data_IF_072464338546
#
_entry.id   IF_072464338546
#
_cell.length_a   1.000
_cell.length_b   1.000
_cell.length_c   1.000
_cell.angle_alpha   90.00
_cell.angle_beta   90.00
_cell.angle_gamma   90.00
#
_symmetry.space_group_name_H-M   'P 1'
#
loop_
_entity.id
_entity.type
_entity.pdbx_description
1 polymer ?
#
# COMPACT_ATOMS: atom_id res chain seq x y z
N UNK A 1 -30.67 24.02 -6.65
CA UNK A 1 -29.80 23.71 -5.11
C UNK A 1 -28.50 22.45 -5.91
N UNK A 2 -28.84 21.29 -6.01
CA UNK A 2 -28.36 20.45 -6.74
C UNK A 2 -27.11 20.71 -7.40
N UNK A 3 -27.08 22.01 -8.15
CA UNK A 3 -25.93 22.01 -9.17
C UNK A 3 -25.45 22.56 -8.28
N UNK A 4 -24.89 23.31 -7.77
CA UNK A 4 -24.27 24.65 -6.61
C UNK A 4 -23.11 23.49 -5.94
N UNK A 5 -23.93 22.45 -4.95
CA UNK A 5 -23.70 21.84 -5.03
C UNK A 5 -22.59 20.75 -5.24
N UNK A 6 -22.98 19.85 -6.83
CA UNK A 6 -21.83 19.89 -7.37
C UNK A 6 -20.73 20.39 -7.96
N UNK A 7 -20.95 21.83 -8.35
CA UNK A 7 -19.70 22.33 -8.83
C UNK A 7 -18.79 22.53 -7.56
N UNK A 8 -19.36 22.75 -6.37
CA UNK A 8 -18.66 23.17 -4.91
C UNK A 8 -17.37 22.05 -4.39
N UNK A 9 -18.32 20.68 -4.94
CA UNK A 9 -17.38 19.41 -4.77
C UNK A 9 -16.22 19.45 -5.76
N UNK A 10 -16.45 19.42 -7.13
CA UNK A 10 -15.75 19.37 -8.12
C UNK A 10 -14.58 20.41 -7.83
N UNK A 11 -15.53 21.95 -7.56
CA UNK A 11 -13.74 22.72 -7.40
C UNK A 11 -12.80 22.16 -5.97
N UNK A 12 -13.62 21.84 -4.46
CA UNK A 12 -12.69 20.95 -3.38
C UNK A 12 -11.57 19.81 -4.28
N UNK A 13 -12.52 19.29 -4.74
CA UNK A 13 -11.89 18.34 -5.75
C UNK A 13 -10.73 18.62 -6.25
N UNK A 14 -11.03 19.55 -7.29
CA UNK A 14 -9.33 19.98 -8.16
C UNK A 14 -8.57 20.70 -7.42
N UNK A 15 -9.02 21.51 -6.05
CA UNK A 15 -8.05 22.53 -5.33
C UNK A 15 -7.23 21.49 -4.91
N UNK A 16 -7.67 20.03 -3.94
CA UNK A 16 -7.14 19.01 -3.41
C UNK A 16 -6.01 18.42 -4.70
N UNK A 17 -6.62 18.16 -5.72
CA UNK A 17 -5.45 17.43 -6.65
C UNK A 17 -4.55 18.73 -7.18
N UNK A 18 -5.23 19.89 -6.96
CA UNK A 18 -3.87 21.18 -7.52
C UNK A 18 -2.77 20.96 -6.49
N UNK A 19 -3.08 21.05 -4.91
CA UNK A 19 -2.19 20.81 -3.64
C UNK A 19 -1.20 19.76 -3.82
N UNK A 20 -2.21 18.42 -4.53
CA UNK A 20 -1.09 17.51 -4.46
C UNK A 20 -0.04 17.63 -5.10
N UNK A 21 -0.39 18.20 -6.55
CA UNK A 21 0.47 18.09 -7.33
C UNK A 21 1.71 19.17 -7.14
N UNK A 22 1.24 20.19 -6.80
CA UNK A 22 2.41 20.90 -6.11
C UNK A 22 3.20 20.49 -5.28
N UNK A 23 2.63 19.66 -4.21
CA UNK A 23 3.54 19.29 -3.35
C UNK A 23 4.65 18.16 -3.98
N UNK A 24 4.48 17.49 -4.78
CA UNK A 24 5.16 16.52 -5.72
C UNK A 24 6.05 17.15 -6.32
N UNK A 25 6.22 18.45 -6.97
CA UNK A 25 6.53 19.59 -7.66
C UNK A 25 7.81 19.99 -6.85
N UNK A 26 7.41 20.29 -5.28
CA UNK A 26 8.25 21.18 -4.55
C UNK A 26 9.28 19.68 -3.82
N UNK A 27 8.45 18.64 -3.75
CA UNK A 27 9.73 17.29 -3.21
C UNK A 27 10.28 17.07 -4.25
N UNK A 28 10.43 17.03 -5.67
CA UNK A 28 11.04 16.86 -6.90
C UNK A 28 12.33 17.46 -6.73
N UNK A 29 11.90 19.13 -6.64
CA UNK A 29 12.68 20.24 -6.16
C UNK A 29 13.66 20.19 -5.52
N UNK A 30 13.12 20.02 -4.51
CA UNK A 30 13.90 19.73 -2.89
C UNK A 30 14.97 18.51 -2.97
N UNK A 31 14.68 17.06 -3.39
CA UNK A 31 15.19 16.29 -4.05
C UNK A 31 16.28 16.63 -4.55
N UNK A 32 16.05 17.51 -5.50
CA UNK A 32 17.29 17.76 -6.76
C UNK A 32 18.41 18.70 -6.29
N UNK A 33 17.78 19.29 -5.20
CA UNK A 33 18.91 20.11 -4.19
C UNK A 33 19.50 19.44 -3.73
N UNK A 34 18.91 18.46 -2.58
CA UNK A 34 19.86 17.19 -1.69
C UNK A 34 20.61 16.70 -2.61
N UNK A 35 20.27 15.97 -4.10
CA UNK A 35 21.38 15.43 -4.79
C UNK A 35 22.34 16.67 -5.37
N UNK A 36 22.22 17.81 -5.62
CA UNK A 36 23.72 18.53 -6.12
C UNK A 36 23.90 18.61 -4.88
N UNK A 37 23.65 19.09 -3.71
CA UNK A 37 24.66 19.02 -2.10
C UNK A 37 25.52 18.09 -2.35
N UNK A 38 25.04 16.38 -2.40
CA UNK A 38 25.69 15.33 -2.47
C UNK A 38 26.61 15.12 -3.48
N UNK A 39 26.81 16.18 -4.22
CA UNK A 39 27.35 16.21 -5.68
C UNK A 39 26.91 14.86 -6.49
N UNK A 40 25.72 14.41 -6.53
CA UNK A 40 25.39 13.86 -7.93
C UNK A 40 24.61 14.74 -8.75
N UNK A 41 24.58 14.47 -10.16
CA UNK A 41 24.01 15.13 -11.00
C UNK A 41 22.88 14.89 -11.01
N UNK A 42 21.91 15.72 -10.64
CA UNK A 42 20.40 15.05 -10.54
C UNK A 42 19.35 15.46 -11.53
N UNK A 43 19.56 16.21 -13.20
CA UNK A 43 18.90 16.05 -14.08
C UNK A 43 19.50 14.29 -14.86
N UNK A 44 20.50 13.71 -14.90
CA UNK A 44 20.93 12.37 -15.27
C UNK A 44 20.28 11.09 -14.09
N UNK A 45 19.92 11.54 -12.91
CA UNK A 45 19.16 10.99 -12.00
C UNK A 45 18.20 10.97 -12.46
N UNK A 46 17.19 12.05 -12.67
CA UNK A 46 15.70 11.91 -13.23
C UNK A 46 15.62 11.50 -14.21
N UNK A 47 15.94 11.40 -15.24
CA UNK A 47 16.42 10.88 -16.42
C UNK A 47 16.55 9.55 -16.19
N UNK A 48 17.21 8.92 -15.72
CA UNK A 48 17.73 7.37 -15.01
C UNK A 48 16.39 6.96 -14.77
N UNK A 49 15.52 7.84 -13.47
CA UNK A 49 14.27 7.22 -13.05
C UNK A 49 13.39 7.12 -13.97
N UNK A 50 13.16 8.19 -15.02
CA UNK A 50 12.44 8.21 -15.97
C UNK A 50 12.34 7.04 -17.12
N UNK A 51 13.46 6.62 -17.45
CA UNK A 51 13.84 5.84 -18.54
C UNK A 51 13.58 4.43 -17.78
N UNK A 52 14.23 4.19 -16.42
CA UNK A 52 13.98 2.66 -15.51
C UNK A 52 12.19 2.75 -15.74
N UNK A 53 11.66 3.92 -15.26
CA UNK A 53 10.24 3.74 -15.09
C UNK A 53 9.13 3.13 -16.77
N UNK A 54 9.57 4.66 -17.22
CA UNK A 54 8.47 4.61 -18.71
C UNK A 54 9.41 4.52 -19.68
N UNK A 55 10.96 4.05 -20.20
CA UNK A 55 11.67 4.33 -21.15
C UNK A 55 11.72 2.91 -22.37
N UNK A 56 10.50 1.59 -21.73
CA UNK A 56 10.72 0.51 -22.44
C UNK A 56 9.21 -0.14 -21.94
N UNK A 57 8.84 -1.36 -22.51
CA UNK A 57 7.98 -2.04 -22.17
C UNK A 57 7.69 -2.66 -20.87
N UNK A 58 8.71 -3.35 -20.71
CA UNK A 58 9.69 -3.81 -19.53
C UNK A 58 9.73 -2.98 -18.42
N UNK A 59 10.40 -1.55 -18.93
CA UNK A 59 10.18 -0.76 -17.91
C UNK A 59 8.83 -0.08 -17.17
N UNK A 60 7.74 -0.17 -17.84
CA UNK A 60 6.37 0.08 -17.35
C UNK A 60 5.55 -1.16 -17.10
N UNK A 61 5.89 -2.43 -17.61
CA UNK A 61 5.66 -3.61 -16.91
C UNK A 61 6.12 -3.51 -15.25
N UNK A 62 7.31 -3.25 -15.28
CA UNK A 62 8.39 -3.40 -13.56
C UNK A 62 7.69 -2.31 -13.35
N UNK A 63 7.19 -1.07 -13.18
CA UNK A 63 6.60 -0.17 -12.76
C UNK A 63 4.88 -0.81 -12.25
N UNK A 64 4.43 -1.43 -12.87
CA UNK A 64 3.49 -1.82 -12.68
C UNK A 64 3.46 -3.00 -11.91
N UNK A 65 4.52 -3.93 -11.67
CA UNK A 65 5.02 -4.64 -10.59
C UNK A 65 5.12 -4.40 -9.28
N UNK A 66 6.10 -3.22 -9.16
CA UNK A 66 5.73 -2.15 -8.16
C UNK A 66 4.92 -1.98 -7.34
N UNK A 67 4.14 -1.00 -8.39
CA UNK A 67 3.01 -0.59 -7.87
C UNK A 67 1.87 -1.41 -7.17
N UNK A 68 1.72 -2.75 -7.78
CA UNK A 68 0.96 -3.74 -7.28
C UNK A 68 0.36 -3.95 -5.84
N UNK A 69 1.21 -4.57 -5.19
CA UNK A 69 1.86 -4.30 -3.75
C UNK A 69 1.23 -3.04 -2.62
N UNK A 70 2.14 -2.32 -3.54
CA UNK A 70 1.77 -0.56 -3.22
C UNK A 70 0.31 -0.42 -3.17
N UNK A 71 -1.06 -1.00 -3.86
CA UNK A 71 -1.75 -0.46 -4.25
C UNK A 71 -2.66 -1.00 -2.82
N UNK A 72 -2.37 -2.17 -2.61
CA UNK A 72 -2.87 -2.84 -1.42
C UNK A 72 -2.86 -2.72 -0.42
N UNK A 73 -1.29 -1.99 -0.26
CA UNK A 73 -1.01 -1.72 1.35
C UNK A 73 -1.41 0.08 1.47
N UNK A 74 -1.41 0.93 0.55
CA UNK A 74 -1.95 1.87 1.04
C UNK A 74 -3.35 1.65 0.90
N UNK A 75 -4.40 0.85 -0.26
CA UNK A 75 -5.45 0.88 0.72
C UNK A 75 -6.06 -0.06 2.10
N UNK A 76 -5.16 -0.60 2.43
CA UNK A 76 -4.59 -1.12 3.29
C UNK A 76 -4.99 0.06 4.97
N UNK A 77 -3.71 0.53 4.82
CA UNK A 77 -4.16 1.90 5.60
C UNK A 77 -5.32 2.76 5.45
N UNK A 78 -5.55 3.25 4.31
CA UNK A 78 -6.81 4.72 3.76
C UNK A 78 -7.87 3.24 4.90
N UNK A 79 -8.16 2.72 4.85
CA UNK A 79 -9.30 1.95 5.26
C UNK A 79 -9.23 2.05 6.99
N UNK A 80 -8.32 1.64 7.64
CA UNK A 80 -7.77 2.07 8.93
C UNK A 80 -8.34 3.54 8.74
N UNK A 81 -7.45 4.40 8.24
CA UNK A 81 -7.57 5.66 8.40
C UNK A 81 -8.98 6.45 8.54
N UNK A 82 -10.04 6.03 7.65
CA UNK A 82 -11.49 6.23 7.61
C UNK A 82 -12.37 5.81 8.85
N UNK A 83 -11.91 5.49 9.81
CA UNK A 83 -12.56 5.12 11.05
C UNK A 83 -11.71 5.53 12.19
N UNK A 84 -10.29 6.36 11.52
CA UNK A 84 -9.48 7.08 12.50
C UNK A 84 -8.82 6.19 13.31
N UNK A 85 -8.36 5.30 12.97
CA UNK A 85 -7.52 4.27 13.22
C UNK A 85 -6.03 4.39 12.14
N UNK A 86 -4.82 4.29 13.37
CA UNK A 86 -3.64 4.18 12.59
C UNK A 86 -3.20 2.98 12.43
N UNK A 87 -2.86 1.85 10.74
CA UNK A 87 -2.38 0.59 11.38
C UNK A 87 -0.93 0.66 10.63
N UNK A 88 0.16 1.21 11.69
CA UNK A 88 1.25 0.87 11.24
C UNK A 88 1.65 -0.75 10.27
N UNK A 89 1.31 -1.34 11.07
CA UNK A 89 1.42 -3.22 10.77
C UNK A 89 0.79 -3.85 9.28
N UNK A 90 0.96 -3.23 9.03
CA UNK A 90 0.30 -3.37 7.06
C UNK A 90 1.48 -4.50 6.51
N UNK A 91 3.01 -3.86 7.03
CA UNK A 91 3.75 -5.13 6.43
C UNK A 91 3.93 -5.77 6.81
N UNK A 92 3.89 -6.33 8.09
CA UNK A 92 3.85 -7.68 9.62
C UNK A 92 2.22 -8.37 8.30
N UNK A 93 1.48 -7.56 8.48
CA UNK A 93 0.14 -8.49 8.13
C UNK A 93 0.12 -8.74 6.26
N UNK A 94 1.17 -7.72 5.42
CA UNK A 94 1.91 -8.46 4.26
C UNK A 94 2.66 -9.54 4.20
N UNK A 95 3.75 -9.54 5.04
CA UNK A 95 4.78 -10.80 5.33
C UNK A 95 3.76 -12.09 5.92
N UNK A 96 2.62 -12.25 6.65
CA UNK A 96 1.81 -12.80 7.76
C UNK A 96 0.50 -13.68 6.06
N UNK A 97 0.32 -12.57 5.44
CA UNK A 97 -0.39 -13.06 4.21
C UNK A 97 0.76 -13.87 3.14
N UNK A 98 1.38 -13.44 2.87
CA UNK A 98 2.89 -14.00 1.84
C UNK A 98 3.16 -15.94 2.37
N UNK A 99 3.48 -15.73 4.01
CA UNK A 99 3.87 -16.80 3.62
C UNK A 99 2.85 -17.98 4.29
N UNK A 100 1.42 -17.97 4.74
CA UNK A 100 0.61 -18.26 4.39
C UNK A 100 -0.29 -18.64 3.08
N UNK A 101 -0.10 -17.75 2.11
CA UNK A 101 -0.67 -17.89 0.66
C UNK A 101 0.80 -18.95 0.43
N UNK A 102 2.06 -18.91 0.83
CA UNK A 102 2.87 -19.59 -0.18
C UNK A 102 2.78 -20.91 0.35
N UNK A 103 2.66 -20.83 1.73
CA UNK A 103 2.14 -22.44 2.52
C UNK A 103 1.31 -23.30 2.01
N UNK A 104 0.04 -23.09 1.61
CA UNK A 104 -0.93 -23.48 0.68
C UNK A 104 -0.48 -23.36 -0.47
N UNK A 105 -0.48 -22.45 -1.64
CA UNK A 105 0.05 -23.10 -2.64
C UNK A 105 1.46 -23.82 -2.67
N UNK A 106 2.46 -24.20 -2.08
CA UNK A 106 3.01 -25.31 -2.10
C UNK A 106 2.77 -26.53 -1.77
N UNK A 107 1.57 -26.81 -0.90
CA UNK A 107 1.06 -28.13 -0.57
C UNK A 107 0.33 -28.96 -2.04
N UNK A 108 0.93 -30.00 -2.33
CA UNK A 108 0.69 -30.89 -3.16
C UNK A 108 -1.15 -31.47 -3.10
N UNK A 109 -1.59 -30.48 -3.82
CA UNK A 109 -3.39 -30.87 -3.25
C UNK A 109 -3.79 -31.05 -4.69
N UNK A 110 -4.67 -32.02 -4.79
CA UNK A 110 -5.35 -32.53 -6.07
C UNK A 110 -6.48 -31.56 -6.40
N UNK A 111 -6.36 -30.28 -6.43
CA UNK A 111 -7.29 -28.95 -6.22
C UNK A 111 -6.65 -28.38 -8.04
N UNK A 112 -7.67 -28.48 -8.76
CA UNK A 112 -7.53 -27.50 -9.80
C UNK A 112 -7.44 -25.85 -9.54
N UNK A 113 -6.74 -25.35 -10.58
CA UNK A 113 -6.89 -24.36 -10.53
C UNK A 113 -7.83 -22.82 -10.05
N UNK A 114 -8.60 -23.11 -10.43
CA UNK A 114 -9.73 -22.49 -9.82
C UNK A 114 -10.29 -22.55 -8.52
N UNK A 115 -9.84 -23.41 -8.02
CA UNK A 115 -10.07 -23.77 -6.84
C UNK A 115 -8.98 -23.41 -5.66
N UNK A 116 -7.43 -24.39 -6.06
CA UNK A 116 -6.31 -24.31 -5.44
C UNK A 116 -5.77 -22.36 -5.23
N UNK A 117 -6.19 -21.49 -6.47
CA UNK A 117 -5.24 -20.52 -6.38
C UNK A 117 -6.58 -19.36 -5.15
N UNK A 118 -7.51 -19.40 -5.59
CA UNK A 118 -8.74 -18.45 -4.56
C UNK A 118 -8.02 -19.00 -2.92
N UNK A 119 -8.16 -20.57 -2.66
CA UNK A 119 -7.81 -20.56 -1.50
C UNK A 119 -7.05 -20.10 -0.98
N UNK A 120 -5.29 -19.79 -1.35
CA UNK A 120 -4.38 -19.36 -1.26
C UNK A 120 -4.45 -17.99 -1.37
N UNK A 121 -5.34 -17.34 -1.98
CA UNK A 121 -6.01 -16.11 -1.78
C UNK A 121 -6.33 -15.55 -0.66
N UNK A 122 -7.33 -16.52 -0.11
CA UNK A 122 -8.23 -16.21 0.76
C UNK A 122 -7.37 -16.32 2.40
N UNK A 123 -6.61 -17.52 2.66
CA UNK A 123 -5.70 -17.74 3.31
C UNK A 123 -4.94 -16.71 4.01
N UNK A 124 -3.90 -16.13 2.79
CA UNK A 124 -2.96 -14.82 2.99
C UNK A 124 -3.99 -13.78 3.37
N UNK A 125 -5.41 -13.62 2.66
CA UNK A 125 -6.09 -12.41 3.39
C UNK A 125 -6.36 -12.45 4.63
N UNK A 126 -6.91 -13.86 5.14
CA UNK A 126 -6.95 -14.28 6.12
C UNK A 126 -6.20 -13.88 7.31
N UNK A 127 -5.05 -14.47 6.76
CA UNK A 127 -3.86 -14.33 8.03
C UNK A 127 -3.34 -12.84 8.10
N UNK A 128 -3.95 -12.22 7.31
CA UNK A 128 -3.13 -10.44 7.46
C UNK A 128 -4.25 -10.16 8.20
N UNK A 129 -6.01 -10.19 7.96
CA UNK A 129 -7.00 -9.74 8.53
C UNK A 129 -6.79 -10.29 10.19
N UNK A 130 -6.88 -12.01 10.73
CA UNK A 130 -6.73 -12.00 11.78
C UNK A 130 -5.33 -11.38 12.99
N UNK A 131 -4.05 -11.17 12.10
CA UNK A 131 -3.29 -9.81 13.05
C UNK A 131 -3.89 -8.62 13.40
N UNK A 132 -4.52 -8.07 12.01
CA UNK A 132 -4.69 -6.44 12.60
C UNK A 132 -6.11 -6.87 13.19
N UNK A 133 -6.87 -7.44 12.85
CA UNK A 133 -8.29 -7.43 14.08
C UNK A 133 -8.01 -7.95 14.98
N UNK A 134 -6.82 -8.42 15.58
CA UNK A 134 -6.21 -8.72 16.77
C UNK A 134 -5.98 -7.92 17.72
N UNK A 135 -5.48 -6.93 16.92
CA UNK A 135 -5.08 -5.63 17.28
C UNK A 135 -6.50 -4.64 17.67
N UNK A 136 -7.35 -4.58 16.32
CA UNK A 136 -8.48 -3.86 16.99
C UNK A 136 -9.76 -4.59 18.27
N UNK A 137 -8.96 -5.91 18.23
CA UNK A 137 -9.53 -6.60 19.63
C UNK A 137 -9.09 -6.00 21.09
N UNK A 138 -7.53 -5.74 21.12
CA UNK A 138 -7.02 -5.25 21.80
C UNK A 138 -7.37 -3.77 21.98
N UNK A 139 -7.74 -3.34 21.49
CA UNK A 139 -7.98 -1.44 21.68
C UNK A 139 -9.44 -1.41 21.89
N UNK A 140 -10.34 -2.17 21.70
CA UNK A 140 -11.73 -2.50 22.52
C UNK A 140 -12.00 -2.94 23.77
N UNK A 141 -11.29 -4.09 23.94
CA UNK A 141 -11.26 -4.62 25.28
C UNK A 141 -10.19 -3.47 26.45
N UNK A 142 -9.15 -3.73 25.92
CA UNK A 142 -7.71 -2.94 26.61
C UNK A 142 -7.58 -1.55 26.72
N UNK A 143 -8.41 -0.72 25.47
CA UNK A 143 -8.29 0.50 25.50
C UNK A 143 -6.36 0.86 24.89
N UNK A 144 -5.94 -0.48 24.30
CA UNK A 144 -4.51 -0.28 23.75
C UNK A 144 -4.41 0.96 22.87
N UNK A 145 -3.26 1.21 22.63
CA UNK A 145 -3.09 2.35 21.29
C UNK A 145 -2.44 1.35 20.15
N UNK A 146 -3.19 1.86 19.47
CA UNK A 146 -3.28 1.03 17.90
C UNK A 146 -1.84 1.10 17.68
N UNK A 147 -1.50 2.45 17.39
CA UNK A 147 -0.04 2.61 16.70
C UNK A 147 1.13 1.82 17.25
N UNK A 148 0.97 1.63 18.54
CA UNK A 148 1.98 1.04 19.17
C UNK A 148 1.71 -0.51 18.99
N UNK A 149 0.46 -1.00 19.39
CA UNK A 149 0.05 -2.45 19.36
C UNK A 149 0.43 -2.69 17.44
N UNK A 150 -0.06 -2.08 16.61
CA UNK A 150 0.43 -2.32 14.98
C UNK A 150 2.36 -2.52 14.84
N UNK A 151 2.38 -1.52 15.34
CA UNK A 151 4.54 -0.92 15.14
C UNK A 151 4.85 -2.51 15.53
N UNK A 152 4.59 -3.23 17.36
CA UNK A 152 5.00 -4.46 18.07
C UNK A 152 4.85 -5.51 16.94
N UNK A 153 3.42 -5.74 16.50
CA UNK A 153 2.93 -6.79 16.24
C UNK A 153 3.31 -6.79 14.51
N UNK A 154 3.94 -5.81 14.16
CA UNK A 154 4.74 -6.07 12.42
C UNK A 154 6.10 -6.75 12.89
N UNK A 155 6.69 -6.10 13.82
CA UNK A 155 8.14 -6.86 14.28
C UNK A 155 7.74 -8.29 14.76
N UNK A 156 6.91 -8.18 15.33
CA UNK A 156 6.38 -10.36 15.84
C UNK A 156 6.38 -11.08 14.59
N UNK A 157 5.46 -10.60 13.74
CA UNK A 157 5.19 -10.89 12.52
C UNK A 157 6.26 -10.91 11.63
N UNK A 158 7.27 -10.03 11.11
CA UNK A 158 8.17 -10.20 10.17
C UNK A 158 9.31 -11.41 10.92
N UNK A 159 9.45 -11.33 12.38
CA UNK A 159 10.14 -12.33 13.01
C UNK A 159 9.82 -14.01 12.81
N UNK A 160 8.47 -14.11 13.21
CA UNK A 160 7.82 -15.40 13.03
C UNK A 160 7.66 -15.78 11.57
N UNK A 161 7.44 -15.12 10.49
CA UNK A 161 7.59 -15.75 9.13
C UNK A 161 9.47 -15.87 8.58
N UNK A 162 10.01 -15.07 9.09
CA UNK A 162 11.34 -15.46 9.42
C UNK A 162 11.82 -16.50 9.74
N UNK A 163 11.20 -17.21 11.11
CA UNK A 163 11.72 -18.31 11.62
C UNK A 163 11.04 -19.43 10.68
N UNK A 164 9.69 -19.46 10.12
CA UNK A 164 8.70 -20.20 9.70
C UNK A 164 9.68 -20.50 8.20
N UNK A 165 10.30 -19.19 7.53
CA UNK A 165 10.65 -19.38 6.21
C UNK A 165 12.22 -20.16 6.25
N UNK A 166 13.06 -19.64 7.47
CA UNK A 166 14.17 -20.32 7.75
C UNK A 166 14.32 -22.31 8.13
N UNK A 167 12.84 -22.09 9.21
CA UNK A 167 13.20 -23.47 9.81
C UNK A 167 12.03 -24.59 9.22
N UNK A 168 11.02 -24.46 9.70
CA UNK A 168 9.80 -25.62 8.89
C UNK A 168 9.20 -25.68 7.69
N UNK A 169 9.43 -24.37 7.11
CA UNK A 169 8.73 -24.61 6.01
C UNK A 169 10.02 -23.98 5.13
N UNK A 170 11.31 -24.20 4.94
CA UNK A 170 12.37 -24.01 4.18
C UNK A 170 12.70 -25.32 3.25
N UNK A 171 12.68 -24.79 1.83
CA UNK A 171 12.75 -25.44 1.14
C UNK A 171 14.35 -26.22 1.09
N UNK A 172 15.19 -27.16 0.23
CA UNK A 172 16.14 -27.73 -0.01
C UNK A 172 17.00 -26.39 -0.57
N UNK A 173 18.64 -26.43 0.42
CA UNK A 173 19.26 -25.13 -0.26
C UNK A 173 19.88 -24.07 0.87
N UNK A 174 21.09 -23.10 0.44
CA UNK A 174 21.09 -22.26 1.30
C UNK A 174 20.06 -21.11 1.91
N UNK A 175 19.41 -20.64 0.93
CA UNK A 175 18.61 -19.43 0.41
C UNK A 175 17.13 -19.68 1.43
N UNK A 176 17.17 -18.99 2.53
CA UNK A 176 15.87 -19.01 3.23
C UNK A 176 15.12 -18.58 2.51
N UNK A 177 13.95 -19.62 2.29
CA UNK A 177 12.65 -19.37 1.55
C UNK A 177 11.77 -21.04 1.10
N UNK A 178 10.57 -20.82 1.27
CA UNK A 178 9.84 -22.10 1.21
C UNK A 178 10.01 -22.55 0.05
N UNK A 179 9.34 -23.75 -0.22
CA UNK A 179 9.09 -25.01 -1.92
C UNK A 179 8.60 -23.94 -2.54
N UNK A 180 8.64 -24.02 -3.72
CA UNK A 180 8.05 -23.33 -4.79
C UNK A 180 6.34 -23.45 -4.52
N UNK A 181 5.26 -23.03 -5.04
CA UNK A 181 4.13 -22.75 -4.95
C UNK A 181 4.09 -24.02 -5.89
N UNK A 182 2.88 -24.35 -6.43
CA UNK A 182 2.49 -25.45 -7.51
C UNK A 182 1.99 -24.43 -8.78
N UNK A 183 1.87 -25.38 -9.60
CA UNK A 183 1.44 -24.01 -10.99
C UNK A 183 -0.14 -24.01 -10.64
N UNK A 184 -0.90 -24.59 -10.08
CA UNK A 184 -2.39 -24.52 -9.76
C UNK A 184 -2.61 -23.52 -8.83
N UNK A 185 -1.48 -22.68 -8.32
CA UNK A 185 -1.62 -21.47 -7.12
C UNK A 185 -0.85 -20.47 -8.36
N UNK A 186 -0.42 -20.86 -9.33
CA UNK A 186 0.30 -19.31 -9.69
C UNK A 186 -0.75 -18.66 -10.12
N UNK A 187 -0.40 -17.81 -9.99
CA UNK A 187 -1.07 -16.46 -11.08
C UNK A 187 -0.26 -16.08 -12.43
N UNK A 188 -1.49 -16.16 -13.49
CA UNK A 188 -1.04 -15.45 -14.73
C UNK A 188 -1.05 -14.74 -14.83
N UNK A 189 0.53 -14.71 -15.88
CA UNK A 189 1.50 -13.50 -16.00
C UNK A 189 0.15 -13.31 -17.68
N UNK A 190 0.42 -11.99 -17.56
CA UNK A 190 -0.61 -11.39 -18.95
C UNK A 190 0.55 -11.06 -19.91
N UNK A 191 1.64 -11.32 -20.14
CA UNK A 191 2.77 -11.50 -20.82
C UNK A 191 3.79 -12.06 -20.55
N UNK A 192 4.23 -12.87 -21.85
CA UNK A 192 4.92 -13.65 -21.85
C UNK A 192 6.14 -13.11 -21.92
N UNK A 193 7.53 -13.47 -20.72
CA UNK A 193 9.25 -12.87 -20.96
C UNK A 193 8.75 -11.88 -19.54
N UNK A 194 7.72 -11.48 -18.94
CA UNK A 194 7.69 -10.42 -18.41
C UNK A 194 6.94 -10.92 -16.97
N UNK A 195 7.39 -9.96 -15.54
CA UNK A 195 6.81 -10.07 -14.12
C UNK A 195 5.10 -9.84 -13.90
N UNK A 196 4.80 -8.71 -14.89
CA UNK A 196 3.42 -8.12 -14.56
C UNK A 196 2.41 -9.22 -14.88
N UNK A 197 1.32 -9.72 -13.59
CA UNK A 197 0.48 -11.00 -13.42
C UNK A 197 -0.54 -10.21 -13.64
N UNK A 198 -1.59 -11.29 -13.50
CA UNK A 198 -3.05 -10.55 -13.16
C UNK A 198 -3.38 -9.96 -11.28
N UNK A 199 -2.21 -10.20 -10.62
CA UNK A 199 -2.29 -9.65 -9.97
C UNK A 199 -2.90 -7.55 -9.71
N UNK A 200 -2.38 -7.14 -10.41
CA UNK A 200 -2.42 -5.61 -10.93
C UNK A 200 -4.06 -5.44 -11.46
N UNK A 201 -4.81 -6.60 -12.17
CA UNK A 201 -5.97 -6.03 -12.30
C UNK A 201 -6.33 -6.59 -11.03
N UNK A 202 -6.63 -7.47 -9.96
CA UNK A 202 -7.41 -7.62 -8.93
C UNK A 202 -7.00 -6.65 -7.96
N UNK A 203 -5.97 -5.70 -7.84
CA UNK A 203 -5.46 -5.07 -7.38
C UNK A 203 -6.39 -3.73 -7.29
N UNK A 204 -6.80 -3.34 -8.68
CA UNK A 204 -7.56 -2.64 -9.05
C UNK A 204 -9.11 -2.76 -8.85
N UNK A 205 -9.12 -3.99 -8.82
CA UNK A 205 -10.76 -4.58 -8.93
C UNK A 205 -10.98 -4.61 -6.94
N UNK A 206 -9.82 -4.66 -6.41
CA UNK A 206 -9.71 -4.09 -4.76
C UNK A 206 -10.34 -2.89 -4.36
N UNK A 207 -9.34 -2.65 -5.03
CA UNK A 207 -9.47 -0.75 -4.56
C UNK A 207 -10.99 -0.04 -5.17
N UNK A 208 -11.47 -1.02 -5.82
CA UNK A 208 -12.88 -0.38 -6.78
C UNK A 208 -14.21 -1.19 -5.70
N UNK A 209 -13.95 -2.55 -5.49
CA UNK A 209 -14.54 -2.48 -3.91
C UNK A 209 -14.35 -2.60 -3.22
N UNK A 210 -13.36 -2.60 -2.36
CA UNK A 210 -13.47 -1.23 -1.60
C UNK A 210 -13.86 0.39 -1.75
N UNK A 211 -13.77 0.96 -2.73
CA UNK A 211 -14.62 2.13 -2.67
C UNK A 211 -15.72 2.39 -2.88
N UNK A 212 -16.61 0.94 -3.52
CA UNK A 212 -18.10 0.60 -3.23
C UNK A 212 -18.44 0.50 -2.08
N UNK A 213 -17.44 -0.60 -1.23
CA UNK A 213 -18.02 -0.40 -0.07
C UNK A 213 -18.28 0.58 1.27
N UNK A 214 -16.90 1.38 1.09
CA UNK A 214 -16.50 2.87 1.52
C UNK A 214 -18.19 3.70 1.37
N UNK A 215 -18.14 3.93 0.16
CA UNK A 215 -19.34 4.93 -0.28
C UNK A 215 -20.46 4.71 -0.20
N UNK A 216 -20.82 3.17 -0.85
CA UNK A 216 -22.16 2.90 -0.95
C UNK A 216 -23.10 1.93 -0.08
N UNK A 217 -22.03 1.60 1.12
CA UNK A 217 -22.81 0.19 2.03
C UNK A 217 -22.93 1.09 3.63
N UNK A 218 -23.77 0.62 3.80
CA UNK A 218 -24.03 0.57 5.29
C UNK A 218 -22.45 0.55 5.88
N UNK A 219 -22.32 -0.17 5.88
CA UNK A 219 -20.98 -0.61 6.89
C UNK A 219 -19.88 0.43 6.60
N UNK A 220 -19.99 0.99 5.23
CA UNK A 220 -18.73 2.09 4.94
C UNK A 220 -19.16 3.85 5.15
N UNK A 221 -20.74 3.78 5.70
CA UNK A 221 -21.10 5.38 6.80
C UNK A 221 -20.87 4.74 7.45
N UNK A 222 -20.85 3.65 8.60
CA UNK A 222 -20.76 3.31 9.95
C UNK A 222 -19.19 3.73 10.37
N UNK A 223 -17.99 3.38 9.40
CA UNK A 223 -16.86 3.14 9.32
C UNK A 223 -16.56 5.14 9.36
N UNK A 224 -16.96 5.65 8.19
CA UNK A 224 -16.71 7.23 8.41
C UNK A 224 -17.83 7.66 8.97
N UNK A 225 -18.52 7.69 9.88
CA UNK A 225 -18.94 8.52 10.95
C UNK A 225 -17.91 7.87 12.55
N UNK A 226 -17.87 7.14 12.48
CA UNK A 226 -17.16 6.68 13.62
C UNK A 226 -15.64 7.61 13.61
N UNK A 227 -15.18 7.06 12.16
CA UNK A 227 -14.23 8.60 11.58
C UNK A 227 -13.94 9.45 12.06
N UNK A 228 -15.20 10.06 11.66
CA UNK A 228 -15.56 11.93 11.76
C UNK A 228 -16.20 12.09 13.11
N UNK A 229 -16.49 11.54 14.11
CA UNK A 229 -16.92 12.13 15.49
C UNK A 229 -17.45 11.04 16.19
N UNK A 230 -16.32 9.96 16.93
CA UNK A 230 -17.15 8.92 17.61
C UNK A 230 -18.12 8.74 18.36
N UNK A 231 -18.47 10.07 19.17
CA UNK A 231 -19.67 10.43 20.32
C UNK A 231 -20.91 10.55 19.33
N UNK A 232 -20.94 11.57 18.53
CA UNK A 232 -22.17 11.83 17.89
C UNK A 232 -22.23 10.53 16.72
N UNK A 233 -21.54 9.34 16.32
CA UNK A 233 -21.20 8.01 15.97
C UNK A 233 -22.17 7.92 16.91
N UNK A 234 -21.83 7.49 18.19
CA UNK A 234 -22.70 6.14 19.46
C UNK A 234 -24.03 6.96 19.52
N UNK A 235 -24.54 8.10 19.80
CA UNK A 235 -25.65 8.92 19.94
C UNK A 235 -26.91 8.38 18.75
N UNK A 236 -26.08 7.98 17.42
CA UNK A 236 -26.75 7.56 16.46
C UNK A 236 -26.72 6.09 16.49
N UNK A 237 -26.43 5.29 17.25
CA UNK A 237 -26.73 4.20 17.58
C UNK A 237 -25.74 3.25 16.84
N UNK A 238 -24.70 3.80 16.41
CA UNK A 238 -23.69 3.18 15.79
C UNK A 238 -22.82 2.08 16.95
N UNK A 239 -22.21 0.92 16.84
CA UNK A 239 -21.52 0.04 17.75
C UNK A 239 -20.22 0.58 17.09
N UNK A 240 -19.77 1.51 18.05
CA UNK A 240 -17.90 1.84 17.73
C UNK A 240 -16.94 0.46 17.92
N UNK A 241 -17.04 -0.47 18.73
CA UNK A 241 -16.30 -1.70 19.55
C UNK A 241 -16.71 -2.70 17.47
N UNK A 242 -17.81 -2.83 17.22
CA UNK A 242 -18.10 -3.58 15.98
C UNK A 242 -16.85 -2.58 14.87
N UNK A 243 -17.09 -1.57 14.53
CA UNK A 243 -16.65 -0.91 13.78
C UNK A 243 -15.15 -0.81 13.92
N UNK A 244 -14.93 -0.09 15.08
CA UNK A 244 -13.37 -0.62 15.08
C UNK A 244 -12.30 -1.87 14.77
N UNK A 245 -12.92 -3.00 15.13
CA UNK A 245 -12.59 -4.55 14.89
C UNK A 245 -12.75 -4.65 12.93
N UNK A 246 -14.15 -4.61 12.56
CA UNK A 246 -14.21 -4.93 11.43
C UNK A 246 -13.11 -4.12 10.37
N UNK A 247 -13.02 -2.33 10.86
CA UNK A 247 -11.91 -1.74 9.98
C UNK A 247 -10.33 -2.37 9.89
N UNK A 248 -9.72 -2.88 11.05
CA UNK A 248 -8.63 -3.40 11.36
C UNK A 248 -9.04 -4.78 10.59
N UNK A 249 -9.55 -5.75 10.94
CA UNK A 249 -9.85 -6.58 9.69
C UNK A 249 -9.49 -6.50 8.50
N UNK A 250 -10.85 -5.82 7.86
CA UNK A 250 -10.47 -5.01 6.64
C UNK A 250 -9.26 -4.72 5.81
N UNK A 251 -8.93 -3.48 6.70
CA UNK A 251 -7.20 -3.15 6.77
C UNK A 251 -6.29 -4.11 6.75
N UNK A 252 -6.45 -5.11 7.42
CA UNK A 252 -5.72 -6.19 7.77
C UNK A 252 -5.62 -7.64 6.16
N UNK A 253 -6.85 -8.19 6.12
CA UNK A 253 -7.07 -8.50 5.14
C UNK A 253 -6.39 -7.93 3.59
N UNK A 254 -6.46 -6.84 3.55
CA UNK A 254 -6.27 -6.02 2.25
C UNK A 254 -4.10 -6.03 2.23
N UNK A 255 -4.14 -5.74 3.34
CA UNK A 255 -3.06 -5.45 3.65
C UNK A 255 -2.15 -7.33 3.26
N UNK A 256 -2.65 -8.40 4.21
CA UNK A 256 -2.25 -10.01 3.58
C UNK A 256 -2.26 -9.97 1.85
N UNK A 257 -3.37 -9.80 1.35
CA UNK A 257 -3.52 -9.76 -0.12
C UNK A 257 -2.22 -9.15 -0.53
N UNK A 258 -1.79 -8.31 -0.09
CA UNK A 258 -0.64 -7.74 -0.83
C UNK A 258 0.87 -8.84 -1.05
N UNK A 259 0.84 -9.18 0.17
CA UNK A 259 1.47 -10.24 0.42
C UNK A 259 1.57 -11.92 -0.21
N UNK A 260 -0.18 -11.99 -0.23
CA UNK A 260 -0.31 -13.29 -1.36
C UNK A 260 -0.24 -13.03 -2.54
N UNK A 261 -0.71 -11.97 -2.95
CA UNK A 261 -0.38 -11.56 -4.75
C UNK A 261 0.98 -11.13 -5.02
N UNK A 262 1.67 -10.71 -4.32
CA UNK A 262 3.45 -10.81 -4.36
C UNK A 262 4.12 -12.67 -4.56
N UNK A 263 3.29 -13.23 -3.41
CA UNK A 263 4.10 -14.64 -3.18
C UNK A 263 3.54 -15.28 -4.63
N UNK A 264 2.04 -15.63 -4.95
CA UNK A 264 1.56 -16.32 -5.95
C UNK A 264 1.78 -16.00 -7.07
N UNK A 265 1.97 -14.11 -7.82
CA UNK A 265 2.08 -13.79 -9.10
C UNK A 265 3.56 -13.46 -9.51
N UNK A 266 5.06 -13.42 -8.31
CA UNK A 266 6.26 -12.46 -8.54
C UNK A 266 7.00 -13.96 -8.30
N UNK A 267 7.33 -14.08 -7.07
CA UNK A 267 8.27 -14.75 -6.47
C UNK A 267 8.26 -16.04 -6.86
N UNK A 268 6.68 -16.59 -6.33
CA UNK A 268 6.21 -17.87 -6.64
C UNK A 268 6.90 -19.06 -5.37
N UNK A 269 7.35 -18.33 -4.20
CA UNK A 269 7.65 -18.51 -3.22
C UNK A 269 7.62 -17.74 -2.34
N UNK A 270 7.57 -17.99 -0.81
CA UNK A 270 8.03 -17.24 0.39
C UNK A 270 9.71 -16.98 0.08
N UNK A 271 10.20 -15.72 0.18
CA UNK A 271 11.49 -15.28 0.48
C UNK A 271 12.05 -14.67 1.95
N UNK A 272 12.48 -15.01 2.86
CA UNK A 272 12.34 -13.95 3.47
C UNK A 272 13.43 -13.00 3.58
N UNK A 273 12.49 -11.91 3.64
CA UNK A 273 13.29 -10.33 3.42
C UNK A 273 12.55 -9.96 1.95
N UNK A 274 11.87 -10.64 1.51
CA UNK A 274 10.99 -9.90 -0.04
C UNK A 274 10.50 -8.83 -0.01
N UNK A 275 10.29 -8.51 1.12
CA UNK A 275 9.73 -6.67 0.71
C UNK A 275 10.90 -5.54 1.28
N UNK A 276 10.79 -4.74 0.09
CA UNK A 276 11.74 -3.53 0.75
C UNK A 276 10.83 -2.34 1.27
N UNK A 277 9.73 -3.26 2.08
CA UNK A 277 9.35 -1.81 2.95
C UNK A 277 7.82 -1.15 2.47
N UNK A 278 6.84 -2.25 1.49
CA UNK A 278 6.05 -1.84 0.80
C UNK A 278 4.89 -1.52 1.79
N UNK A 279 4.78 -2.18 2.61
CA UNK A 279 3.86 -1.65 4.09
C UNK A 279 3.85 -0.58 4.16
N UNK A 280 5.47 -0.40 5.24
CA UNK A 280 5.60 1.64 5.02
C UNK A 280 4.99 2.19 3.82
N UNK A 281 5.96 2.39 2.56
CA UNK A 281 5.42 3.10 1.82
C UNK A 281 3.98 2.99 1.16
N UNK A 282 3.24 2.02 1.91
CA UNK A 282 1.62 2.37 1.46
C UNK A 282 1.18 3.68 2.20
N UNK A 283 1.63 3.76 3.57
CA UNK A 283 1.07 5.26 4.31
C UNK A 283 1.29 6.54 3.24
N UNK A 284 2.22 5.96 2.26
CA UNK A 284 2.51 7.33 1.57
C UNK A 284 2.36 7.56 0.57
N UNK A 285 1.42 6.34 -0.11
CA UNK A 285 0.59 6.24 -0.96
C UNK A 285 -0.60 6.64 -0.41
N UNK A 286 -1.21 6.45 0.55
CA UNK A 286 -2.70 6.63 1.29
C UNK A 286 -2.44 8.07 1.24
N UNK A 287 -1.19 8.53 1.92
CA UNK A 287 -1.19 9.90 1.76
C UNK A 287 -1.35 10.47 0.69
N UNK A 288 -0.83 10.58 -0.32
CA UNK A 288 -0.57 11.05 -1.88
C UNK A 288 -2.14 11.35 -2.53
N UNK A 289 -3.00 10.05 -2.07
CA UNK A 289 -4.32 10.12 -1.86
C UNK A 289 -5.16 10.03 -1.86
N UNK A 290 -5.22 11.18 -0.50
CA UNK A 290 -5.64 11.89 0.47
C UNK A 290 -6.90 10.46 0.88
N UNK A 291 -6.26 9.25 1.24
CA UNK A 291 -7.25 8.35 1.68
C UNK A 291 -8.29 7.95 1.01
N UNK A 292 -8.55 8.28 -0.23
CA UNK A 292 -9.08 7.81 -1.25
C UNK A 292 -9.05 6.57 -2.16
N UNK A 293 -9.96 5.18 -1.68
CA UNK A 293 -9.15 4.09 -2.55
C UNK A 293 -8.91 4.62 -4.33
N UNK A 294 -9.74 5.03 -5.19
CA UNK A 294 -9.43 4.91 -6.27
C UNK A 294 -8.30 5.65 -6.66
N UNK A 295 -8.06 6.72 -5.87
CA UNK A 295 -7.02 7.68 -5.88
C UNK A 295 -5.32 6.62 -5.46
N UNK A 296 -5.76 6.10 -4.37
CA UNK A 296 -4.37 4.54 -4.44
C UNK A 296 -3.86 4.44 -5.72
N UNK A 297 -4.75 4.07 -6.38
CA UNK A 297 -4.08 3.25 -8.14
C UNK A 297 -3.46 4.28 -8.58
N UNK A 298 -3.80 6.02 -8.79
CA UNK A 298 -2.64 6.82 -9.34
C UNK A 298 -1.26 6.95 -8.27
N UNK A 299 -1.57 7.11 -6.79
CA UNK A 299 -0.50 7.31 -6.05
C UNK A 299 0.28 6.05 -6.20
N UNK A 300 0.11 4.61 -6.19
CA UNK A 300 1.09 3.64 -6.51
C UNK A 300 1.73 3.27 -7.34
N UNK A 301 1.03 4.02 -8.90
CA UNK A 301 1.67 3.99 -9.76
C UNK A 301 2.82 4.81 -9.52
N UNK A 302 2.62 6.17 -9.49
CA UNK A 302 3.90 7.07 -8.90
C UNK A 302 4.83 6.75 -8.40
N UNK A 303 4.41 5.78 -6.91
CA UNK A 303 5.90 5.54 -6.46
C UNK A 303 6.07 4.04 -6.95
N UNK A 304 5.54 3.23 -7.47
CA UNK A 304 5.91 2.13 -8.55
C UNK A 304 6.62 2.64 -9.53
N UNK A 305 6.24 3.73 -9.93
CA UNK A 305 7.81 4.34 -11.02
C UNK A 305 8.89 4.90 -10.39
N UNK A 306 8.90 5.09 -9.18
CA UNK A 306 9.67 5.52 -8.77
C UNK A 306 10.97 4.46 -8.10
N UNK A 307 10.08 3.30 -7.56
CA UNK A 307 10.58 2.10 -7.61
C UNK A 307 11.26 1.37 -8.19
N UNK A 308 10.38 1.37 -9.70
CA UNK A 308 11.00 0.94 -10.91
C UNK A 308 12.51 1.37 -11.31
N UNK A 309 12.28 3.05 -11.22
CA UNK A 309 13.53 3.61 -11.77
C UNK A 309 14.72 3.54 -10.68
N UNK A 310 14.69 3.29 -9.44
CA UNK A 310 15.33 3.71 -8.53
C UNK A 310 16.51 2.38 -9.07
N UNK A 311 16.10 1.68 -9.50
CA UNK A 311 16.60 0.18 -9.93
C UNK A 311 17.78 0.40 -11.06
N UNK A 312 17.59 1.46 -12.30
CA UNK A 312 18.54 1.80 -13.41
C UNK A 312 18.65 2.83 -12.62
N UNK A 313 18.52 3.78 -11.69
CA UNK A 313 19.61 4.80 -11.39
C UNK A 313 20.53 4.66 -10.69
N UNK A 314 20.50 3.30 -9.88
CA UNK A 314 21.54 2.89 -9.06
C UNK A 314 22.95 1.79 -10.48
N UNK A 315 22.28 1.52 -11.40
CA UNK A 315 22.97 0.74 -12.50
C UNK A 315 24.02 1.95 -13.38
N UNK A 316 23.14 3.14 -13.82
CA UNK A 316 23.74 4.14 -14.39
C UNK A 316 24.21 4.80 -13.84
N UNK A 317 24.35 5.69 -12.65
CA UNK A 317 24.59 6.78 -12.45
C UNK A 317 25.91 6.29 -10.80
N UNK A 318 25.51 5.23 -10.59
CA UNK A 318 26.40 4.54 -9.03
C UNK A 318 25.52 5.20 -7.55
N UNK A 319 24.67 6.17 -7.98
CA UNK A 319 23.92 6.69 -7.08
C UNK A 319 23.22 5.68 -5.69
N UNK A 320 23.41 5.39 -4.55
CA UNK A 320 22.61 4.53 -4.19
C UNK A 320 20.86 4.09 -4.17
N UNK A 321 20.41 3.48 -4.51
CA UNK A 321 18.56 3.05 -4.44
C UNK A 321 17.66 3.71 -3.14
N UNK A 322 18.61 3.73 -1.68
CA UNK A 322 18.39 4.71 -0.73
C UNK A 322 17.82 6.45 -0.96
N UNK A 323 19.01 6.75 -2.19
CA UNK A 323 17.94 8.27 -2.46
C UNK A 323 16.95 7.86 -2.91
N UNK A 324 15.92 7.40 -3.47
CA UNK A 324 14.45 7.17 -3.84
C UNK A 324 13.68 7.12 -2.67
N UNK A 325 14.15 6.31 -1.47
CA UNK A 325 13.24 6.62 -0.14
C UNK A 325 13.72 8.25 0.58
N UNK A 326 14.40 8.69 0.10
CA UNK A 326 14.47 10.14 0.48
C UNK A 326 13.53 11.00 -0.46
N UNK A 327 13.59 10.60 -1.93
CA UNK A 327 12.62 11.68 -2.83
C UNK A 327 11.20 11.03 -1.95
N UNK A 328 10.71 9.55 -2.03
CA UNK A 328 9.89 9.21 -1.10
C UNK A 328 9.12 10.26 -0.09
N UNK A 329 10.43 10.25 1.02
CA UNK A 329 10.05 10.71 2.15
C UNK A 329 9.82 12.49 2.23
N UNK A 330 9.97 12.83 0.71
CA UNK A 330 9.97 14.48 0.71
C UNK A 330 8.38 14.72 0.17
N UNK A 331 8.39 13.56 -0.64
CA UNK A 331 6.44 13.62 -0.85
C UNK A 331 5.81 13.46 -0.33
N UNK A 332 6.28 12.44 0.93
CA UNK A 332 5.44 12.50 2.36
C UNK A 332 4.96 13.64 3.07
N UNK A 333 5.87 14.58 3.31
CA UNK A 333 6.47 15.55 3.83
C UNK A 333 5.64 16.85 3.11
N UNK A 334 5.67 17.10 2.16
CA UNK A 334 5.20 17.99 1.56
C UNK A 334 3.38 17.97 1.16
N UNK A 335 3.06 16.50 1.10
CA UNK A 335 1.73 16.25 0.96
C UNK A 335 1.05 16.34 1.96
N UNK A 336 1.58 15.54 3.34
CA UNK A 336 0.84 16.01 4.67
C UNK A 336 0.97 16.94 5.46
N UNK A 337 1.83 17.86 4.86
CA UNK A 337 1.45 19.85 5.72
C UNK A 337 1.13 20.45 3.93
N UNK A 338 -0.11 20.30 4.28
CA UNK A 338 -0.76 21.36 3.03
C UNK A 338 -0.26 22.81 3.29
N UNK A 339 -0.18 23.04 4.74
CA UNK A 339 -0.11 24.19 5.38
C UNK A 339 1.14 24.83 4.77
N UNK A 340 2.63 23.75 4.77
CA UNK A 340 3.61 24.21 3.88
C UNK A 340 3.42 24.95 2.38
N UNK A 341 2.94 24.39 1.29
CA UNK A 341 2.31 24.25 0.22
C UNK A 341 1.68 25.53 0.36
N UNK A 342 0.98 26.23 1.15
CA UNK A 342 0.09 27.23 1.01
C UNK A 342 0.76 28.30 1.54
N UNK A 343 2.02 28.62 2.20
CA UNK A 343 3.00 29.41 2.94
C UNK A 343 3.53 29.73 1.55
N UNK A 344 4.32 28.57 1.25
CA UNK A 344 5.28 28.73 -0.53
C UNK A 344 4.91 29.29 -1.38
N UNK A 345 3.53 29.31 -1.63
CA UNK A 345 2.53 29.92 -2.98
C UNK A 345 1.59 30.83 -2.54
N UNK A 346 2.33 31.79 -2.82
CA UNK A 346 1.12 33.48 -2.66
C UNK A 346 0.16 33.44 -3.20
N UNK A 347 -1.22 32.27 -2.71
CA UNK A 347 -2.08 32.77 -3.31
C UNK A 347 -2.68 34.28 -2.80
N UNK A 348 -3.13 34.89 -3.34
CA UNK A 348 -3.51 36.71 -2.87
C UNK A 348 -4.88 36.34 -2.24
N UNK A 349 -4.10 36.94 -1.16
CA UNK A 349 -5.95 36.55 0.02
C UNK A 349 -6.66 37.68 -0.88
N UNK A 350 -7.68 37.58 -1.75
CA UNK A 350 -8.38 38.29 -1.72
C UNK A 350 -9.58 38.60 -0.41
N UNK A 351 -9.50 39.71 0.04
CA UNK A 351 -9.79 40.94 0.94
C UNK A 351 -11.35 40.78 0.38
N UNK A 352 -12.41 39.89 1.19
CA UNK A 352 -13.39 40.06 1.35
C UNK A 352 -13.67 40.91 2.77
N UNK A 353 -13.75 42.83 1.77
CA UNK A 353 -14.40 43.56 3.08
C UNK A 353 -15.64 43.58 3.03
#
# INVERSE_FOLDING_TARGET
MINIEAQNKSQKTLHSLSLSFGALVLAILVSAIVMALCRFNPMQAFTAIFQGAFGSRRAVSQTLVQATPLMFTGLAFAIAKKASLINIGVEGQMYMGAIAAAWIGAMPLPLPLFVHLPLAIVIGAAAGALLAGFVGFLKVKFGSNEVIATIVLNTIAINITSYLGNYPLKADGPTAQTNRIQQTAELSRIFPGYQLTMAFFLAMLVCLLIYLIMEKSILGYEIRSVGYNRLAAQTAGINISRVVVISMLLSGAVGGLAGAMHVLGVDKRFIVGFSPGYGFNGISVAALAADHPLGVILASIIFGALNAGSMVLNRTTRIPTDFINVIQGLVIIFVSAPALVRELTPYRRKHHG
#
